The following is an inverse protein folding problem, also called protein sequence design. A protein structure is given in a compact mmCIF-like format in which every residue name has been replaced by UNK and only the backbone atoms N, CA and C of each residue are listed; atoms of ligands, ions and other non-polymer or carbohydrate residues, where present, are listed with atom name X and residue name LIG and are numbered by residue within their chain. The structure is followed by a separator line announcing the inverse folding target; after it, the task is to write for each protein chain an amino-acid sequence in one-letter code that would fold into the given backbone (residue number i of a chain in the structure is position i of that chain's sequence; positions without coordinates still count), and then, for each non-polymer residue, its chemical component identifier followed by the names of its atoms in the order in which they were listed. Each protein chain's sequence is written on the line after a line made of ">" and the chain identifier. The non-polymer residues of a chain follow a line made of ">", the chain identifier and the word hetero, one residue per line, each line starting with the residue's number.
data_IF_777435386730
#
_entry.id   IF_777435386730
#
_cell.length_a   1.000
_cell.length_b   1.000
_cell.length_c   1.000
_cell.angle_alpha   90.00
_cell.angle_beta   90.00
_cell.angle_gamma   90.00
#
_symmetry.space_group_name_H-M   'P 1'
#
loop_
_entity.id
_entity.type
_entity.pdbx_description
1 polymer ?
#
# COMPACT_ATOMS: atom_id res chain seq x y z
N UNK A 1 -15.93 4.50 -14.08
CA UNK A 1 -15.81 3.57 -13.64
C UNK A 1 -13.83 4.26 -13.20
N UNK A 2 -13.39 3.63 -12.59
CA UNK A 2 -12.03 3.88 -12.26
C UNK A 2 -11.63 2.99 -12.87
N UNK A 3 -10.42 2.67 -14.02
CA UNK A 3 -9.68 1.42 -14.30
C UNK A 3 -8.68 1.34 -13.02
N UNK A 4 -8.34 -0.05 -12.77
CA UNK A 4 -7.63 -0.48 -11.86
C UNK A 4 -6.24 -0.41 -12.19
N UNK A 5 -5.17 0.27 -11.81
CA UNK A 5 -3.69 0.43 -12.02
C UNK A 5 -3.01 -0.92 -11.66
N UNK A 6 -2.46 -1.47 -12.60
CA UNK A 6 -1.73 -3.01 -13.06
C UNK A 6 -0.40 -2.90 -12.32
N UNK A 7 -0.01 -3.26 -11.51
CA UNK A 7 1.36 -3.34 -11.36
C UNK A 7 2.08 -4.87 -10.94
N UNK A 8 3.09 -4.82 -12.04
CA UNK A 8 3.98 -5.98 -12.30
C UNK A 8 5.52 -5.79 -11.51
N UNK A 9 5.48 -6.24 -9.99
CA UNK A 9 6.77 -6.52 -9.25
C UNK A 9 8.08 -6.74 -9.79
N UNK A 10 7.92 -7.47 -11.42
CA UNK A 10 9.32 -7.65 -11.62
C UNK A 10 9.31 -6.75 -12.80
N UNK A 11 8.23 -5.71 -13.29
CA UNK A 11 8.93 -4.81 -14.39
C UNK A 11 9.80 -3.35 -13.46
N UNK A 12 10.82 -3.05 -14.40
CA UNK A 12 11.57 -1.85 -14.26
C UNK A 12 10.62 -1.03 -13.62
N UNK A 13 9.55 -0.71 -14.63
CA UNK A 13 8.76 0.68 -14.58
C UNK A 13 7.95 0.43 -13.14
N UNK A 14 7.58 -0.83 -12.62
CA UNK A 14 6.49 -1.15 -11.52
C UNK A 14 6.71 0.24 -10.59
N UNK A 15 7.88 0.86 -10.24
CA UNK A 15 8.03 1.98 -8.90
C UNK A 15 7.82 3.12 -9.87
N UNK A 16 7.58 3.21 -11.03
CA UNK A 16 6.59 4.66 -12.24
C UNK A 16 5.95 4.78 -11.65
N UNK A 17 4.82 3.19 -12.19
CA UNK A 17 2.87 3.57 -12.29
C UNK A 17 2.90 3.49 -10.99
N UNK A 18 3.60 3.17 -9.86
CA UNK A 18 3.43 3.24 -8.43
C UNK A 18 3.45 4.47 -7.81
N UNK A 19 4.27 5.25 -8.01
CA UNK A 19 4.41 7.14 -7.51
C UNK A 19 3.40 7.57 -8.24
N UNK A 20 3.15 7.33 -9.39
CA UNK A 20 2.23 8.16 -10.45
C UNK A 20 0.52 7.82 -9.50
N UNK A 21 0.31 6.45 -8.74
CA UNK A 21 -0.56 6.26 -8.73
C UNK A 21 -1.09 6.57 -7.01
N UNK A 22 0.25 6.86 -6.45
CA UNK A 22 0.23 7.75 -5.29
C UNK A 22 0.29 9.03 -4.93
N UNK A 23 0.98 9.63 -6.76
CA UNK A 23 0.72 11.30 -6.48
C UNK A 23 -1.01 11.62 -7.18
N UNK A 24 -1.61 10.74 -7.87
CA UNK A 24 -2.80 10.76 -8.13
C UNK A 24 -3.83 10.80 -6.84
N UNK A 25 -3.87 9.84 -5.94
CA UNK A 25 -4.26 9.66 -4.93
C UNK A 25 -4.03 10.50 -4.06
N UNK A 26 -3.06 11.32 -3.72
CA UNK A 26 -2.65 12.28 -2.53
C UNK A 26 -3.35 13.80 -3.48
N UNK A 27 -3.13 13.86 -4.84
CA UNK A 27 -3.96 14.96 -5.63
C UNK A 27 -5.40 14.91 -5.04
N UNK A 28 -6.00 13.63 -5.30
CA UNK A 28 -7.32 13.69 -4.68
C UNK A 28 -7.67 13.55 -3.49
N UNK A 29 -7.12 14.05 -2.71
CA UNK A 29 -7.16 14.09 -0.94
C UNK A 29 -6.85 15.74 -1.12
N UNK A 30 -6.06 16.45 -1.54
CA UNK A 30 -5.76 18.15 -1.73
C UNK A 30 -6.93 18.64 -2.05
N UNK A 31 -7.64 18.21 -3.58
CA UNK A 31 -8.55 18.55 -4.42
C UNK A 31 -9.91 18.91 -3.63
N UNK A 32 -10.14 17.58 -3.24
CA UNK A 32 -11.70 17.28 -2.68
C UNK A 32 -11.58 17.61 -1.04
N UNK A 33 -10.10 17.45 -0.62
CA UNK A 33 -10.85 18.05 0.84
C UNK A 33 -11.19 16.66 1.84
N UNK A 34 -10.80 15.25 1.06
CA UNK A 34 -11.57 14.04 1.85
C UNK A 34 -10.25 13.00 1.47
N UNK A 35 -10.39 12.39 2.77
CA UNK A 35 -9.32 11.66 2.73
C UNK A 35 -9.73 10.02 1.64
N UNK A 36 -8.26 9.54 1.36
CA UNK A 36 -8.44 8.60 0.10
C UNK A 36 -7.53 7.33 0.85
N UNK A 37 -7.79 6.17 0.14
CA UNK A 37 -7.24 4.83 0.22
C UNK A 37 -7.13 4.26 -1.03
N UNK A 38 -5.82 3.60 -1.58
CA UNK A 38 -5.41 3.24 -2.62
C UNK A 38 -5.31 1.06 -1.78
N UNK A 39 -5.84 0.50 -2.44
CA UNK A 39 -5.93 -1.07 -1.86
C UNK A 39 -5.46 -2.02 -2.82
N UNK A 40 -3.77 -2.69 -2.92
CA UNK A 40 -3.36 -3.16 -3.85
C UNK A 40 -3.72 -4.97 -3.26
N UNK A 41 -4.11 -5.57 -4.34
CA UNK A 41 -4.81 -6.70 -4.53
C UNK A 41 -3.24 -7.64 -3.94
N UNK A 42 -3.69 -8.73 -3.34
CA UNK A 42 -2.88 -9.80 -2.95
C UNK A 42 -3.70 -11.16 -3.42
N UNK A 43 -2.78 -12.06 -3.89
CA UNK A 43 -3.65 -13.51 -4.10
C UNK A 43 -3.71 -14.19 -2.82
N UNK A 44 -4.77 -15.32 -2.93
CA UNK A 44 -5.26 -16.10 -2.08
C UNK A 44 -4.32 -16.64 -0.79
N UNK A 45 -4.16 -16.49 0.32
CA UNK A 45 -3.31 -16.71 1.58
C UNK A 45 -2.68 -15.40 1.81
N UNK A 46 -2.83 -14.38 1.28
CA UNK A 46 -1.62 -13.33 1.02
C UNK A 46 -1.61 -12.46 1.66
N UNK A 47 -1.32 -11.36 1.93
CA UNK A 47 -1.20 -10.20 2.90
C UNK A 47 -2.20 -9.12 1.93
N UNK A 48 -3.01 -7.97 2.11
CA UNK A 48 -3.38 -6.84 1.77
C UNK A 48 -2.90 -5.77 2.22
N UNK A 49 -2.48 -5.10 1.00
CA UNK A 49 -1.43 -3.44 1.26
C UNK A 49 -2.62 -2.66 1.08
N UNK A 50 -2.52 -1.80 1.62
CA UNK A 50 -3.75 -0.64 2.19
C UNK A 50 -2.71 0.95 1.98
N UNK A 51 -2.88 1.91 1.26
CA UNK A 51 -1.91 2.96 0.89
C UNK A 51 -3.24 4.08 1.35
N UNK A 52 -2.86 4.77 2.45
CA UNK A 52 -4.06 5.88 2.92
C UNK A 52 -3.54 7.19 2.92
N UNK A 53 -3.85 7.77 1.96
CA UNK A 53 -3.37 9.41 2.04
C UNK A 53 -4.61 10.53 2.89
N UNK A 54 -3.92 11.22 3.65
CA UNK A 54 -5.12 11.84 4.53
C UNK A 54 -4.48 13.42 4.17
N UNK A 55 -5.13 14.56 4.69
CA UNK A 55 -5.35 15.91 3.95
C UNK A 55 -4.43 16.57 4.17
N UNK A 56 -3.79 15.82 6.09
CA UNK A 56 -3.02 16.27 6.38
C UNK A 56 -1.44 16.27 5.37
N UNK A 57 -1.77 16.20 4.25
CA UNK A 57 0.07 15.29 3.79
C UNK A 57 0.84 14.37 4.53
N UNK A 58 0.14 13.76 5.42
CA UNK A 58 0.93 11.90 5.42
C UNK A 58 0.31 10.98 4.99
N UNK A 59 0.93 10.18 4.62
CA UNK A 59 0.64 8.88 4.33
C UNK A 59 1.11 7.60 5.61
N UNK A 60 -0.37 6.52 5.42
CA UNK A 60 -0.34 5.24 6.10
C UNK A 60 -0.18 4.33 5.24
N UNK A 61 0.85 3.55 5.06
CA UNK A 61 1.09 2.61 4.72
C UNK A 61 0.58 1.15 5.45
N UNK A 62 -0.34 0.47 5.29
CA UNK A 62 -1.13 -0.76 6.29
C UNK A 62 -0.97 -2.12 5.40
N UNK A 63 -0.28 -3.26 6.29
CA UNK A 63 -0.20 -4.73 5.49
C UNK A 63 -1.23 -5.03 6.76
N UNK A 64 -2.58 -5.70 6.37
CA UNK A 64 -3.27 -6.78 6.89
C UNK A 64 -3.06 -7.94 7.07
N UNK A 65 -2.30 -8.52 7.59
CA UNK A 65 -2.21 -10.33 7.43
C UNK A 65 -3.51 -11.14 7.42
N UNK A 66 -3.36 -11.58 6.52
CA UNK A 66 -4.36 -12.79 6.22
C UNK A 66 -4.11 -14.57 7.44
N UNK A 67 -4.39 -14.94 7.51
CA UNK A 67 -4.60 -15.96 8.69
C UNK A 67 -3.37 -16.74 7.87
N UNK A 68 -2.60 -16.90 9.54
CA UNK A 68 -0.97 -17.20 9.11
C UNK A 68 -0.74 -18.56 9.72
N UNK A 69 -0.35 -19.29 9.73
CA UNK A 69 1.07 -20.35 10.72
C UNK A 69 1.58 -18.76 12.01
N UNK A 70 1.58 -19.36 12.67
CA UNK A 70 2.76 -18.83 13.69
C UNK A 70 4.27 -18.65 13.20
N UNK A 71 4.70 -19.56 12.73
CA UNK A 71 6.31 -19.17 11.70
C UNK A 71 6.26 -17.95 10.83
N UNK A 72 4.76 -18.10 9.67
CA UNK A 72 5.34 -17.46 8.71
C UNK A 72 4.61 -16.08 9.29
N UNK A 73 4.16 -15.91 10.21
CA UNK A 73 3.90 -14.30 10.99
C UNK A 73 4.90 -13.97 11.70
N UNK A 74 5.51 -14.76 12.43
CA UNK A 74 6.86 -14.51 12.95
C UNK A 74 7.66 -13.71 11.97
N UNK A 75 7.85 -14.23 10.47
CA UNK A 75 9.43 -14.09 9.49
C UNK A 75 8.80 -13.25 9.31
N UNK A 76 7.37 -12.98 8.93
CA UNK A 76 6.56 -11.04 8.14
C UNK A 76 6.68 -10.32 9.05
N UNK A 77 6.41 -10.58 10.18
CA UNK A 77 6.65 -9.58 11.25
C UNK A 77 7.96 -9.03 11.68
N UNK A 78 8.76 -9.71 11.79
CA UNK A 78 10.61 -9.78 12.04
C UNK A 78 11.03 -8.92 10.72
N UNK A 79 10.78 -9.14 9.10
CA UNK A 79 10.92 -8.76 8.34
C UNK A 79 10.14 -7.32 8.18
N UNK A 80 9.24 -6.86 8.92
CA UNK A 80 8.12 -5.58 8.26
C UNK A 80 8.89 -4.54 9.85
N UNK A 81 8.89 -5.33 10.99
CA UNK A 81 9.85 -4.38 12.22
C UNK A 81 11.34 -3.77 11.90
N UNK A 82 11.88 -4.81 11.03
CA UNK A 82 13.45 -4.34 10.53
C UNK A 82 13.61 -3.67 9.64
N UNK A 83 12.82 -3.09 8.51
CA UNK A 83 12.21 -1.98 7.97
C UNK A 83 11.68 -0.77 8.58
N UNK A 84 11.04 -0.96 10.21
CA UNK A 84 10.48 0.60 10.66
C UNK A 84 8.74 0.34 10.57
N UNK A 85 8.50 -0.87 10.30
CA UNK A 85 6.78 -1.18 10.61
C UNK A 85 6.43 -1.58 11.79
N UNK A 86 5.69 -0.39 12.07
CA UNK A 86 4.96 -0.99 13.92
C UNK A 86 4.42 -1.99 13.78
N UNK A 87 4.06 -3.17 14.71
CA UNK A 87 2.90 -4.20 14.84
C UNK A 87 1.83 -3.64 15.17
N UNK A 88 0.90 -3.82 14.75
CA UNK A 88 -0.58 -3.74 15.54
C UNK A 88 -0.71 -4.81 16.89
N UNK A 89 -1.44 -3.83 18.09
CA UNK A 89 -1.37 -4.78 19.21
C UNK A 89 -1.76 -5.84 19.03
N UNK A 90 -2.81 -6.50 18.08
CA UNK A 90 -3.52 -8.11 18.03
C UNK A 90 -2.54 -8.76 16.75
N UNK A 91 -1.40 -7.79 16.39
CA UNK A 91 -0.18 -8.71 15.44
C UNK A 91 -1.23 -9.01 14.39
N UNK A 92 -2.03 -8.52 13.75
CA UNK A 92 -2.76 -9.13 12.81
C UNK A 92 -2.23 -7.81 11.18
N UNK A 93 -1.66 -7.09 11.71
CA UNK A 93 -1.23 -6.08 10.41
C UNK A 93 0.05 -5.15 11.18
N UNK A 94 0.41 -4.45 10.57
CA UNK A 94 1.69 -3.90 10.49
C UNK A 94 1.47 -2.18 9.98
N UNK A 95 1.77 -1.36 10.45
CA UNK A 95 1.38 0.35 9.89
C UNK A 95 2.62 0.91 9.76
N UNK A 96 2.99 1.46 8.73
CA UNK A 96 4.14 2.10 8.41
C UNK A 96 3.28 3.86 8.51
N UNK A 97 3.91 4.86 9.47
CA UNK A 97 3.24 5.97 9.11
C UNK A 97 4.33 7.00 8.43
N UNK A 98 4.08 7.73 7.56
CA UNK A 98 4.81 8.59 6.60
C UNK A 98 4.62 10.10 6.70
N UNK A 99 5.24 10.68 7.37
CA UNK A 99 4.91 12.48 7.82
C UNK A 99 5.24 13.11 6.37
N UNK A 100 4.19 14.16 6.77
CA UNK A 100 4.35 15.26 5.64
C UNK A 100 5.47 15.56 5.06
N UNK A 101 5.82 15.57 3.62
CA UNK A 101 7.04 15.81 2.76
C UNK A 101 7.76 14.16 2.25
N UNK A 102 6.84 13.00 2.80
CA UNK A 102 7.66 12.13 2.09
C UNK A 102 7.31 12.05 0.88
N UNK A 103 8.25 11.65 -0.10
CA UNK A 103 7.88 11.54 -1.49
C UNK A 103 7.59 9.89 -1.74
N UNK A 104 6.64 10.32 -2.94
CA UNK A 104 5.54 9.31 -3.72
C UNK A 104 6.66 8.21 -3.78
N UNK A 105 7.66 8.40 -4.20
CA UNK A 105 8.56 7.32 -5.16
C UNK A 105 9.00 6.39 -3.75
N UNK A 106 9.50 7.32 -2.58
CA UNK A 106 9.90 6.39 -1.17
C UNK A 106 8.71 6.08 -0.63
N UNK A 107 7.52 5.83 -0.99
CA UNK A 107 6.52 5.25 -0.21
C UNK A 107 6.34 4.06 -1.65
N UNK A 108 6.43 4.20 -2.93
CA UNK A 108 6.25 3.61 -3.65
C UNK A 108 7.60 2.23 -3.19
N UNK A 109 8.64 2.50 -3.29
CA UNK A 109 9.84 1.60 -2.87
C UNK A 109 9.18 0.74 -1.59
N UNK A 110 8.70 0.99 -0.87
CA UNK A 110 8.26 0.55 0.67
C UNK A 110 7.52 -0.04 0.42
N UNK A 111 5.97 0.38 -0.66
CA UNK A 111 4.71 -0.33 -1.01
C UNK A 111 5.17 -1.90 -2.04
N UNK A 112 6.66 -1.65 -2.96
CA UNK A 112 6.86 -2.75 -3.37
C UNK A 112 7.47 -3.52 -2.76
N UNK A 113 8.68 -2.94 -1.75
CA UNK A 113 8.89 -3.85 -0.72
C UNK A 113 8.13 -5.06 0.46
N UNK A 114 6.86 -3.66 0.59
CA UNK A 114 6.12 -4.98 1.48
C UNK A 114 5.06 -5.93 0.72
N UNK A 115 4.72 -6.03 -0.71
CA UNK A 115 4.24 -6.87 -1.19
C UNK A 115 5.30 -7.80 -1.43
N UNK A 116 6.33 -8.20 -1.70
CA UNK A 116 7.94 -9.46 -1.47
C UNK A 116 7.88 -9.63 -0.17
N UNK A 117 8.08 -9.39 1.04
CA UNK A 117 7.77 -9.03 2.29
C UNK A 117 7.09 -10.32 2.73
N UNK A 118 6.18 -11.03 2.04
CA UNK A 118 5.24 -12.38 2.42
C UNK A 118 5.92 -13.42 1.85
N UNK A 119 6.59 -13.50 0.58
CA UNK A 119 6.94 -14.27 -0.78
C UNK A 119 5.77 -14.55 -1.29
N UNK A 120 5.08 -13.49 -1.65
CA UNK A 120 4.16 -13.94 -2.52
C UNK A 120 4.87 -14.16 -3.72
N UNK A 121 4.17 -14.72 -4.59
CA UNK A 121 4.82 -14.99 -5.91
C UNK A 121 4.44 -13.67 -6.41
N UNK A 122 5.30 -13.46 -7.43
CA UNK A 122 5.88 -12.15 -8.32
C UNK A 122 4.62 -11.91 -9.48
N UNK A 123 3.51 -12.31 -9.08
CA UNK A 123 2.53 -12.25 -10.23
C UNK A 123 1.97 -10.90 -10.22
N UNK A 124 1.31 -9.97 -11.19
CA UNK A 124 0.93 -8.48 -11.45
C UNK A 124 0.14 -8.35 -10.06
N UNK A 125 -0.01 -7.19 -9.32
CA UNK A 125 -1.23 -7.07 -8.93
C UNK A 125 -2.12 -5.68 -9.01
N UNK A 126 -3.15 -5.35 -8.89
CA UNK A 126 -4.14 -4.38 -9.05
C UNK A 126 -4.39 -3.78 -8.06
N UNK A 127 -3.91 -2.09 -8.40
CA UNK A 127 -4.20 -1.24 -7.52
C UNK A 127 -5.89 -0.91 -7.48
N UNK A 128 -6.75 -0.34 -6.78
CA UNK A 128 -8.04 0.39 -6.96
C UNK A 128 -8.24 1.29 -5.22
N UNK A 129 -8.44 2.81 -5.88
CA UNK A 129 -8.66 3.83 -4.63
C UNK A 129 -9.91 4.20 -4.71
N UNK A 130 -10.38 4.72 -3.50
CA UNK A 130 -11.79 4.99 -2.73
C UNK A 130 -11.56 6.47 -1.82
N UNK A 131 -12.32 7.25 -2.12
CA UNK A 131 -12.22 8.62 -1.12
C UNK A 131 -13.19 8.14 -0.11
N UNK A 132 -12.78 8.33 1.45
CA UNK A 132 -13.78 8.36 2.61
C UNK A 132 -15.46 8.19 2.33
N UNK A 133 -15.71 8.86 1.42
CA UNK A 133 -17.27 9.08 1.02
C UNK A 133 -17.26 7.59 0.20
N UNK A 134 -17.00 6.76 -0.21
CA UNK A 134 -16.80 5.48 -0.64
C UNK A 134 -16.65 5.38 -2.73
N UNK A 135 -16.37 6.77 -3.03
CA UNK A 135 -16.18 7.07 -4.23
C UNK A 135 -14.98 6.44 -4.73
N UNK A 136 -15.23 6.11 -6.09
CA UNK A 136 -13.85 5.77 -6.57
C UNK A 136 -12.98 6.81 -6.98
N UNK A 137 -11.66 6.70 -6.94
CA UNK A 137 -10.79 7.67 -6.94
C UNK A 137 -9.42 6.87 -8.37
N UNK A 138 -9.50 8.04 -9.60
CA UNK A 138 -8.67 8.00 -10.46
C UNK A 138 -7.34 7.49 -10.16
N UNK A 139 -6.71 6.52 -10.60
CA UNK A 139 -5.09 6.33 -10.29
C UNK A 139 -4.62 6.54 -11.79
N UNK A 140 -3.97 7.50 -12.13
CA UNK A 140 -3.37 8.04 -13.80
C UNK A 140 -1.88 7.42 -13.12
N UNK A 141 -1.57 6.26 -13.67
CA UNK A 141 -0.33 6.16 -13.49
C UNK A 141 0.70 6.39 -14.14
#
# INVERSE_FOLDING_TARGET
>A
MAEPVVIDPTDFDAVGVLTEAIVSLRAHVLISEVDASASVSAPEGWHQLVINAKQGGSSVLIVRFNELSASRLRNVADALSKRGWHLDEDREGATLRQPPGTTATDSAFEVLSAIGIGGAPTDSRTVVARDGNGNEVDLHP
#
